data_IF_911542428944
#
_entry.id   IF_911542428944
#
_cell.length_a   1.000
_cell.length_b   1.000
_cell.length_c   1.000
_cell.angle_alpha   90.00
_cell.angle_beta   90.00
_cell.angle_gamma   90.00
#
_symmetry.space_group_name_H-M   'P 1'
#
loop_
_entity.id
_entity.type
_entity.pdbx_description
1 polymer ?
#
# COMPACT_ATOMS: atom_id res chain seq x y z
N UNK A 1 -11.62 34.44 35.64
CA UNK A 1 -11.57 33.75 34.61
C UNK A 1 -10.27 33.77 33.45
N UNK A 2 -9.25 33.35 33.86
CA UNK A 2 -8.06 33.67 32.58
C UNK A 2 -8.12 32.69 31.78
N UNK A 3 -8.29 32.34 30.65
CA UNK A 3 -7.87 31.46 29.72
C UNK A 3 -6.66 31.34 29.01
N UNK A 4 -6.36 30.33 29.67
CA UNK A 4 -4.76 30.32 29.83
C UNK A 4 -4.71 29.43 27.80
N UNK A 5 -4.66 30.03 26.75
CA UNK A 5 -4.53 29.51 25.47
C UNK A 5 -2.73 28.91 25.74
N UNK A 6 -2.72 27.58 25.39
CA UNK A 6 -1.91 26.93 25.62
C UNK A 6 -1.28 27.61 23.74
N UNK A 7 -0.28 28.03 23.76
CA UNK A 7 0.65 28.34 22.19
C UNK A 7 1.13 27.36 22.14
N UNK A 8 1.13 26.79 21.46
CA UNK A 8 1.68 25.52 20.74
C UNK A 8 2.92 26.30 19.80
N UNK A 9 4.06 26.16 20.50
CA UNK A 9 5.24 26.93 19.76
C UNK A 9 5.44 25.81 18.35
N UNK A 10 5.28 26.07 17.08
CA UNK A 10 5.40 25.91 16.05
C UNK A 10 6.99 26.33 15.59
N UNK A 11 8.11 25.94 15.70
CA UNK A 11 9.18 26.90 15.60
C UNK A 11 9.27 26.53 13.77
N UNK A 12 8.69 27.51 13.43
CA UNK A 12 8.50 27.46 11.79
C UNK A 12 9.45 28.53 11.63
N UNK A 13 10.92 28.25 10.53
CA UNK A 13 11.70 28.63 9.60
C UNK A 13 11.45 30.48 9.14
N UNK A 14 10.02 30.91 9.10
CA UNK A 14 9.45 31.89 8.25
C UNK A 14 8.77 32.47 9.22
N UNK A 15 9.32 33.87 8.59
CA UNK A 15 8.53 35.08 9.38
C UNK A 15 7.21 35.07 9.20
N UNK A 16 6.19 35.02 10.76
CA UNK A 16 4.57 34.96 10.47
C UNK A 16 4.33 36.29 11.03
N UNK A 17 3.24 36.67 11.24
CA UNK A 17 2.18 37.77 11.44
C UNK A 17 2.12 37.09 13.29
N UNK A 18 1.44 38.13 13.84
CA UNK A 18 0.90 37.88 15.25
C UNK A 18 -0.68 36.86 15.35
N UNK A 19 -0.96 36.50 14.35
CA UNK A 19 -2.11 35.49 13.63
C UNK A 19 -1.09 34.13 13.33
N UNK A 20 0.04 34.28 13.62
CA UNK A 20 1.09 33.03 12.61
C UNK A 20 0.56 32.67 11.11
N UNK A 21 0.20 34.20 10.93
CA UNK A 21 0.26 34.10 8.76
C UNK A 21 1.67 34.37 8.85
N UNK A 22 2.02 33.56 7.48
CA UNK A 22 3.42 34.14 6.64
C UNK A 22 3.27 35.19 6.14
N UNK A 23 4.26 36.03 6.42
CA UNK A 23 4.36 37.78 5.89
C UNK A 23 4.34 37.70 4.24
N UNK A 24 5.31 37.09 3.56
CA UNK A 24 6.19 36.29 2.56
C UNK A 24 4.53 34.90 1.93
N UNK A 25 4.53 35.16 0.47
CA UNK A 25 3.77 33.80 0.22
C UNK A 25 4.67 32.58 0.03
N UNK A 26 3.86 31.58 0.67
CA UNK A 26 4.53 30.39 1.28
C UNK A 26 3.89 29.56 -0.36
N UNK A 27 4.97 28.51 -1.09
CA UNK A 27 4.16 27.66 -2.01
C UNK A 27 2.88 26.77 -1.54
N UNK A 28 2.32 26.70 -2.05
CA UNK A 28 0.87 25.89 -1.89
C UNK A 28 1.18 24.16 -1.79
N UNK A 29 0.76 23.33 -1.33
CA UNK A 29 0.81 21.90 -1.22
C UNK A 29 0.69 21.35 -2.97
N UNK A 30 -0.29 22.06 -3.31
CA UNK A 30 -0.98 21.79 -4.94
C UNK A 30 0.31 22.37 -5.60
N UNK A 31 1.16 23.26 -5.53
CA UNK A 31 1.87 23.73 -6.32
C UNK A 31 3.40 22.91 -6.04
N UNK A 32 3.71 22.20 -5.07
CA UNK A 32 4.55 21.02 -4.95
C UNK A 32 4.49 19.75 -5.01
N UNK A 33 3.28 19.24 -5.36
CA UNK A 33 2.43 17.92 -5.77
C UNK A 33 2.26 18.18 -7.32
N UNK A 34 2.89 18.83 -8.21
CA UNK A 34 2.37 18.72 -9.35
C UNK A 34 2.80 17.64 -10.40
N UNK A 35 1.79 17.24 -11.20
CA UNK A 35 1.69 15.72 -11.79
C UNK A 35 3.27 15.54 -12.47
N UNK A 36 3.98 14.06 -11.88
CA UNK A 36 5.21 14.04 -12.77
C UNK A 36 5.01 12.68 -13.07
N UNK A 37 5.76 12.34 -14.44
CA UNK A 37 5.77 10.89 -14.72
C UNK A 37 4.51 10.74 -16.09
N UNK A 38 5.17 9.91 -16.31
CA UNK A 38 4.13 9.02 -17.62
C UNK A 38 2.79 8.72 -17.35
N UNK A 39 1.35 8.55 -17.32
CA UNK A 39 0.15 7.77 -16.89
C UNK A 39 0.55 6.48 -17.21
N UNK A 40 -0.12 5.04 -16.71
CA UNK A 40 0.24 3.68 -16.82
C UNK A 40 -0.40 4.00 -18.80
N UNK A 41 0.33 3.02 -19.30
CA UNK A 41 0.13 2.20 -20.35
C UNK A 41 -0.81 1.54 -19.98
N UNK A 42 -1.91 1.38 -21.13
CA UNK A 42 -3.10 -0.12 -20.83
C UNK A 42 -2.64 -1.31 -20.46
N UNK A 43 -1.32 -1.85 -21.38
CA UNK A 43 -0.82 -2.64 -21.40
C UNK A 43 -0.01 -3.32 -19.60
N UNK A 44 0.37 -2.13 -19.16
CA UNK A 44 0.89 -2.23 -18.00
C UNK A 44 -0.99 -2.57 -17.02
N UNK A 45 -1.74 -1.71 -17.08
CA UNK A 45 -2.81 -1.80 -16.77
C UNK A 45 -3.51 -3.13 -16.39
N UNK A 46 -3.63 -3.99 -17.80
CA UNK A 46 -3.61 -5.21 -17.47
C UNK A 46 -3.22 -6.54 -17.32
N UNK A 47 -1.89 -6.13 -17.26
CA UNK A 47 -0.85 -6.58 -16.83
C UNK A 47 -0.77 -7.01 -15.39
N UNK A 48 -1.55 -5.67 -14.55
CA UNK A 48 -1.43 -5.55 -13.25
C UNK A 48 -2.64 -6.43 -12.63
N UNK A 49 -3.83 -6.23 -13.43
CA UNK A 49 -4.60 -6.83 -13.00
C UNK A 49 -4.43 -8.43 -13.65
N UNK A 50 -4.24 -8.91 -14.45
CA UNK A 50 -3.61 -10.78 -14.61
C UNK A 50 -3.21 -10.89 -13.11
N UNK A 51 -1.95 -10.19 -12.58
CA UNK A 51 -0.73 -10.24 -11.61
C UNK A 51 -1.72 -10.21 -9.96
N UNK A 52 -2.44 -9.38 -10.26
CA UNK A 52 -3.79 -9.48 -8.72
C UNK A 52 -4.90 -10.85 -8.94
N UNK A 53 -4.97 -11.26 -10.00
CA UNK A 53 -6.33 -12.01 -10.38
C UNK A 53 -7.74 -11.29 -10.18
N UNK A 54 -7.32 -10.13 -10.57
CA UNK A 54 -9.04 -9.50 -10.80
C UNK A 54 -9.54 -9.31 -12.09
N UNK A 55 -10.73 -9.64 -12.04
CA UNK A 55 -11.49 -9.22 -13.32
C UNK A 55 -12.63 -8.25 -13.29
N UNK A 56 -12.38 -7.37 -13.80
CA UNK A 56 -12.79 -5.83 -13.71
C UNK A 56 -13.99 -5.57 -15.02
N UNK A 57 -14.85 -5.44 -14.31
CA UNK A 57 -16.11 -4.49 -15.55
C UNK A 57 -15.60 -3.57 -16.37
N UNK A 58 -15.60 -3.17 -17.17
CA UNK A 58 -15.21 -1.67 -18.30
C UNK A 58 -15.48 -0.90 -18.13
N UNK A 59 -16.93 -0.88 -16.86
CA UNK A 59 -17.08 0.44 -16.53
C UNK A 59 -16.58 1.09 -15.70
N UNK A 60 -16.11 -0.01 -14.76
CA UNK A 60 -15.16 0.79 -13.16
C UNK A 60 -13.46 0.41 -13.60
N UNK A 61 -13.13 -0.23 -14.45
CA UNK A 61 -11.55 0.00 -15.34
C UNK A 61 -11.09 0.96 -15.86
N UNK A 62 -11.70 2.64 -16.32
CA UNK A 62 -11.27 3.78 -16.81
C UNK A 62 -11.03 4.60 -15.34
N UNK A 63 -12.21 4.08 -14.09
CA UNK A 63 -11.87 4.63 -12.87
C UNK A 63 -10.62 4.27 -12.13
N UNK A 64 -10.31 2.87 -11.86
CA UNK A 64 -9.06 2.30 -11.44
C UNK A 64 -8.30 3.02 -11.94
N UNK A 65 -8.12 2.88 -13.59
CA UNK A 65 -6.70 3.24 -14.47
C UNK A 65 -6.15 4.53 -13.61
N UNK A 66 -7.33 5.63 -13.40
CA UNK A 66 -7.24 7.02 -13.27
C UNK A 66 -6.75 6.97 -11.43
N UNK A 67 -7.20 6.04 -10.74
CA UNK A 67 -6.74 5.98 -9.26
C UNK A 67 -5.60 5.48 -9.21
N UNK A 68 -4.85 4.69 -9.98
CA UNK A 68 -3.68 3.99 -9.78
C UNK A 68 -2.53 4.98 -10.63
N UNK A 69 -3.15 5.89 -11.52
CA UNK A 69 -2.19 7.09 -12.24
C UNK A 69 -2.36 8.01 -11.23
N UNK A 70 -2.86 8.25 -10.23
CA UNK A 70 -3.03 9.31 -9.43
C UNK A 70 -1.81 8.80 -8.13
N UNK A 71 -2.12 7.44 -7.24
CA UNK A 71 -1.23 7.01 -6.61
C UNK A 71 0.27 7.00 -7.18
N UNK A 72 0.23 6.74 -8.28
CA UNK A 72 1.82 6.56 -9.02
C UNK A 72 2.14 7.84 -8.89
N UNK A 73 1.65 9.04 -9.25
CA UNK A 73 2.33 10.50 -9.47
C UNK A 73 2.79 10.84 -8.20
N UNK A 74 1.75 10.57 -7.20
CA UNK A 74 2.05 10.79 -5.24
C UNK A 74 3.40 10.00 -5.40
N UNK A 75 4.00 8.67 -5.36
CA UNK A 75 5.15 7.74 -5.38
C UNK A 75 6.19 7.98 -6.04
N UNK A 76 5.86 8.80 -7.49
CA UNK A 76 7.19 9.42 -8.46
C UNK A 76 7.77 10.70 -7.22
N UNK A 77 7.25 11.64 -6.68
CA UNK A 77 7.44 12.40 -5.78
C UNK A 77 8.43 11.86 -4.74
N UNK A 78 8.19 10.88 -4.31
CA UNK A 78 9.07 10.21 -2.99
C UNK A 78 10.16 9.40 -3.40
N UNK A 79 10.53 9.66 -5.11
CA UNK A 79 11.53 9.06 -5.48
C UNK A 79 12.54 9.94 -5.69
N UNK A 80 12.23 11.17 -5.35
CA UNK A 80 12.94 12.48 -5.92
C UNK A 80 14.02 12.20 -4.47
N UNK A 81 13.39 12.14 -3.72
CA UNK A 81 14.19 12.23 -2.64
C UNK A 81 15.14 11.32 -1.85
N UNK A 82 16.44 11.91 -1.37
CA UNK A 82 17.95 11.33 -1.83
C UNK A 82 17.47 9.88 -0.22
N UNK A 83 17.98 8.80 -0.78
CA UNK A 83 17.66 7.74 -0.34
C UNK A 83 19.12 6.89 0.00
N UNK A 84 20.14 7.89 -0.03
CA UNK A 84 21.27 6.98 0.62
C UNK A 84 21.04 6.21 2.00
N UNK A 85 20.38 5.92 2.29
CA UNK A 85 20.44 5.40 3.71
C UNK A 85 19.61 3.65 3.37
N UNK A 86 20.13 2.33 4.25
CA UNK A 86 20.03 1.22 4.23
C UNK A 86 18.11 1.10 4.36
N UNK A 87 17.56 0.45 3.40
CA UNK A 87 16.04 0.20 3.24
C UNK A 87 15.86 -0.44 4.65
N UNK A 88 14.85 0.41 5.76
CA UNK A 88 14.39 -0.59 6.65
C UNK A 88 13.42 -1.62 6.22
N UNK A 89 13.97 -3.26 6.44
CA UNK A 89 12.50 -4.05 6.31
C UNK A 89 11.74 -4.04 7.58
N UNK A 90 11.88 -4.18 8.28
CA UNK A 90 11.03 -4.07 9.91
C UNK A 90 11.70 -3.00 10.71
N UNK A 91 10.25 -3.59 11.61
CA UNK A 91 10.70 -1.68 12.64
C UNK A 91 11.56 -2.28 13.90
N UNK A 92 11.78 -3.78 14.08
CA UNK A 92 12.78 -4.06 14.81
C UNK A 92 14.20 -4.13 14.56
N UNK A 93 15.06 -4.25 15.21
CA UNK A 93 16.41 -4.27 14.82
C UNK A 93 16.58 -5.39 14.29
N UNK A 94 17.49 -5.79 13.50
CA UNK A 94 17.77 -7.30 13.24
C UNK A 94 18.73 -8.28 14.91
N UNK A 95 17.95 -9.28 14.69
CA UNK A 95 18.05 -10.10 16.10
C UNK A 95 17.11 -9.79 17.26
N UNK A 96 16.35 -8.68 17.05
CA UNK A 96 15.43 -8.66 18.53
C UNK A 96 14.38 -9.33 18.03
N UNK A 97 13.77 -9.82 19.03
CA UNK A 97 12.35 -10.69 18.79
C UNK A 97 12.31 -12.11 18.01
N UNK A 98 13.37 -12.57 17.51
CA UNK A 98 13.57 -13.82 16.61
C UNK A 98 13.76 -14.68 17.68
N UNK A 99 12.72 -15.64 17.93
CA UNK A 99 12.86 -16.83 18.69
C UNK A 99 12.66 -18.00 17.43
N UNK A 100 13.66 -18.67 17.71
CA UNK A 100 13.68 -19.82 16.60
C UNK A 100 12.31 -21.05 17.14
N UNK A 101 11.71 -21.35 15.89
CA UNK A 101 10.81 -22.20 16.47
C UNK A 101 11.45 -23.29 16.45
N UNK A 102 11.02 -24.38 18.30
CA UNK A 102 12.01 -25.38 18.07
C UNK A 102 11.40 -26.86 17.35
N UNK A 103 12.25 -27.74 16.50
CA UNK A 103 11.48 -28.93 15.54
C UNK A 103 11.47 -29.85 16.43
N UNK A 104 10.19 -29.53 17.35
CA UNK A 104 9.59 -30.52 17.77
C UNK A 104 7.92 -30.41 16.90
N UNK A 105 7.79 -32.25 17.32
CA UNK A 105 6.37 -32.19 16.36
C UNK A 105 5.37 -31.83 16.85
N UNK A 106 4.55 -30.97 16.65
CA UNK A 106 3.34 -30.34 17.19
C UNK A 106 2.06 -31.16 16.47
N UNK A 107 0.96 -31.61 16.97
CA UNK A 107 0.02 -31.96 16.81
C UNK A 107 -0.83 -31.13 16.41
N UNK A 108 -0.73 -30.65 15.05
CA UNK A 108 -1.38 -29.56 14.82
C UNK A 108 -2.57 -30.12 14.65
N UNK A 109 -3.74 -29.48 15.40
CA UNK A 109 -5.18 -29.67 15.11
C UNK A 109 -5.81 -28.47 14.42
N UNK A 110 -6.99 -28.65 13.51
CA UNK A 110 -7.09 -29.25 13.10
C UNK A 110 -6.83 -30.90 11.61
N UNK A 111 -6.81 -31.56 12.08
CA UNK A 111 -6.44 -32.79 10.84
C UNK A 111 -7.28 -32.90 9.38
N UNK A 112 -6.65 -33.81 8.27
CA UNK A 112 -7.50 -34.12 7.54
C UNK A 112 -8.71 -33.46 6.91
N UNK A 113 -9.87 -34.02 7.07
CA UNK A 113 -10.82 -33.72 7.01
C UNK A 113 -11.32 -32.38 7.62
N UNK A 114 -11.43 -31.92 8.72
CA UNK A 114 -11.80 -30.92 9.08
C UNK A 114 -11.23 -29.64 8.34
N UNK A 115 -10.28 -29.64 7.89
CA UNK A 115 -9.79 -28.03 6.98
C UNK A 115 -10.34 -28.41 5.81
N UNK A 116 -11.57 -28.82 5.61
CA UNK A 116 -12.55 -28.87 4.37
C UNK A 116 -14.09 -28.18 5.08
N UNK A 117 -14.08 -28.13 6.18
CA UNK A 117 -15.19 -27.40 7.00
C UNK A 117 -16.03 -26.24 6.41
N UNK A 118 -14.63 -25.16 6.06
CA UNK A 118 -14.75 -23.47 5.57
C UNK A 118 -14.51 -23.85 3.98
N UNK A 119 -14.49 -25.21 3.06
CA UNK A 119 -14.47 -25.08 1.87
C UNK A 119 -15.62 -25.08 1.18
N UNK A 120 -15.97 -24.04 0.41
CA UNK A 120 -16.72 -24.10 -0.71
C UNK A 120 -17.00 -24.43 -1.77
N UNK A 121 -15.96 -25.68 -1.96
CA UNK A 121 -16.08 -26.22 -3.10
C UNK A 121 -15.34 -27.95 -2.56
N UNK A 122 -16.00 -28.94 -2.32
CA UNK A 122 -15.83 -30.08 -2.15
C UNK A 122 -16.06 -31.29 -3.20
N UNK A 123 -14.99 -32.04 -3.08
CA UNK A 123 -15.55 -33.31 -4.43
C UNK A 123 -14.65 -34.46 -3.37
N UNK A 124 -15.25 -35.16 -2.53
CA UNK A 124 -14.85 -36.24 -1.36
C UNK A 124 -14.19 -35.65 -0.61
N UNK A 125 -12.53 -35.75 -0.51
CA UNK A 125 -11.47 -35.29 0.46
C UNK A 125 -10.98 -34.21 0.12
N UNK A 126 -11.09 -33.63 -0.98
CA UNK A 126 -9.92 -32.85 -2.08
C UNK A 126 -11.55 -31.70 -2.34
N UNK A 127 -10.12 -30.33 -2.55
CA UNK A 127 -10.53 -29.11 -2.65
C UNK A 127 -11.15 -29.27 -4.13
N UNK A 128 -11.77 -28.71 -4.80
CA UNK A 128 -11.92 -28.40 -6.25
C UNK A 128 -12.17 -27.29 -6.37
N UNK A 129 -11.33 -26.91 -7.22
CA UNK A 129 -10.83 -25.49 -8.43
C UNK A 129 -11.75 -26.18 -10.11
N UNK A 130 -12.15 -25.06 -10.57
CA UNK A 130 -12.67 -24.88 -11.69
C UNK A 130 -11.44 -24.74 -12.62
N UNK A 131 -11.05 -25.52 -13.14
CA UNK A 131 -9.55 -25.92 -13.68
C UNK A 131 -9.76 -25.30 -15.63
N UNK A 132 -9.75 -24.41 -16.35
CA UNK A 132 -9.05 -24.38 -17.43
C UNK A 132 -7.94 -24.75 -17.86
N UNK A 133 -8.06 -25.60 -19.24
CA UNK A 133 -6.78 -25.82 -19.28
C UNK A 133 -6.25 -24.45 -20.04
N UNK A 134 -4.93 -24.19 -20.44
CA UNK A 134 -4.29 -23.16 -20.78
C UNK A 134 -4.53 -23.29 -22.36
N UNK A 135 -4.90 -22.45 -23.10
CA UNK A 135 -5.00 -22.11 -24.53
C UNK A 135 -3.80 -22.18 -25.36
N UNK A 136 -3.40 -23.49 -25.46
CA UNK A 136 -2.29 -23.44 -26.57
C UNK A 136 -2.52 -22.74 -27.59
N UNK A 137 -2.47 -21.69 -27.83
CA UNK A 137 -1.99 -20.59 -28.86
C UNK A 137 -0.58 -20.53 -29.42
#
# INVERSE_FOLDING_TARGET
MIRNSLLRFYSTRVPVDKQCIPLKPTWSIQSLLEPIGEPISDKQFKHLLSLARLDIDKEHASTLKKEIDQLTQLTEHIKKFNTDQKPMTHIWQEGSGQLLRDDEQVECQPKGRDLLKHAKRKSGNFYVVQGSLPSTD
#
